data_IF_115478944947
#
_entry.id   IF_115478944947
#
_cell.length_a   1.000
_cell.length_b   1.000
_cell.length_c   1.000
_cell.angle_alpha   90.00
_cell.angle_beta   90.00
_cell.angle_gamma   90.00
#
_symmetry.space_group_name_H-M   'P 1'
#
loop_
_entity.id
_entity.type
_entity.pdbx_description
1 polymer ?
#
# COMPACT_ATOMS: atom_id res chain seq x y z
N UNK A 1 5.65 14.47 -2.34
CA UNK A 1 7.13 15.01 -1.97
C UNK A 1 6.29 13.13 -1.18
N UNK A 2 7.75 12.64 -0.85
CA UNK A 2 7.22 11.16 -0.11
C UNK A 2 7.75 11.23 1.62
N UNK A 3 6.95 10.96 1.94
CA UNK A 3 6.93 10.60 3.84
C UNK A 3 7.40 9.14 4.00
N UNK A 4 8.48 9.28 4.75
CA UNK A 4 8.87 8.18 5.69
C UNK A 4 7.27 7.44 6.54
N UNK A 5 7.17 6.57 6.83
CA UNK A 5 6.45 5.74 8.02
C UNK A 5 7.20 5.55 8.97
N UNK A 6 7.39 6.16 9.66
CA UNK A 6 8.20 5.12 11.07
C UNK A 6 6.81 4.97 11.78
N UNK A 7 6.06 4.60 11.77
CA UNK A 7 4.70 4.41 12.72
C UNK A 7 3.84 5.96 13.43
N UNK A 8 4.15 7.70 13.06
CA UNK A 8 3.65 8.89 13.07
C UNK A 8 3.45 8.87 11.83
N UNK A 9 2.76 8.41 10.94
CA UNK A 9 2.50 9.05 9.06
C UNK A 9 1.51 9.95 9.71
N UNK A 10 0.64 10.06 10.78
CA UNK A 10 -0.32 11.34 11.30
C UNK A 10 0.05 12.31 11.24
N UNK A 11 1.26 12.43 12.33
CA UNK A 11 1.92 13.44 12.78
C UNK A 11 2.61 14.25 11.76
N UNK A 12 3.35 13.64 11.04
CA UNK A 12 4.17 13.70 9.90
C UNK A 12 3.32 14.27 8.76
N UNK A 13 1.61 13.76 8.15
CA UNK A 13 0.97 14.16 7.05
C UNK A 13 0.29 15.25 7.94
N UNK A 14 -0.06 15.32 9.34
CA UNK A 14 -0.39 16.95 9.49
C UNK A 14 0.25 18.06 9.64
N UNK A 15 1.76 17.18 9.73
CA UNK A 15 3.04 18.58 9.70
C UNK A 15 2.59 19.79 8.09
N UNK A 16 2.53 18.58 7.47
CA UNK A 16 2.47 19.26 5.82
C UNK A 16 0.96 19.97 5.53
N UNK A 17 -0.12 19.30 6.00
CA UNK A 17 -1.20 19.22 5.60
C UNK A 17 -2.14 19.38 7.25
N UNK A 18 -2.17 20.53 7.52
CA UNK A 18 -2.43 20.73 9.23
C UNK A 18 -4.38 20.25 9.35
N UNK A 19 -5.13 20.49 7.97
CA UNK A 19 -6.55 20.14 8.30
C UNK A 19 -6.70 18.41 7.99
N UNK A 20 -5.47 18.06 7.50
CA UNK A 20 -5.42 16.31 7.05
C UNK A 20 -5.61 16.54 5.57
N UNK A 21 -5.33 15.32 5.16
CA UNK A 21 -5.77 14.99 3.51
C UNK A 21 -7.17 14.42 3.28
N UNK A 22 -7.72 14.16 2.11
CA UNK A 22 -8.95 13.88 1.82
C UNK A 22 -8.97 13.07 1.76
N UNK A 23 -7.82 12.01 0.96
CA UNK A 23 -7.89 10.43 0.85
C UNK A 23 -6.78 10.11 1.32
N UNK A 24 -7.04 8.63 1.53
CA UNK A 24 -5.84 7.71 1.84
C UNK A 24 -6.59 6.60 1.34
N UNK A 25 -5.34 5.55 0.55
CA UNK A 25 -5.39 4.35 0.30
C UNK A 25 -4.29 3.79 0.97
N UNK A 26 -4.96 2.91 1.77
CA UNK A 26 -4.61 1.85 2.74
C UNK A 26 -4.00 0.92 2.28
N UNK A 27 -2.72 0.20 1.90
CA UNK A 27 -2.24 -0.72 1.27
C UNK A 27 -1.24 -1.71 2.54
N UNK A 28 -0.97 -1.10 3.40
CA UNK A 28 -0.14 -1.77 4.58
C UNK A 28 -1.46 -2.97 5.46
N UNK A 29 -2.49 -2.20 5.97
CA UNK A 29 -3.39 -3.22 6.91
C UNK A 29 -4.21 -2.41 7.93
N UNK A 30 -3.82 -3.72 8.85
CA UNK A 30 -4.54 -3.41 10.19
C UNK A 30 -3.79 -3.14 11.10
N UNK A 31 -1.93 -2.63 11.15
CA UNK A 31 -1.42 -2.11 12.63
C UNK A 31 -1.57 -0.55 11.90
N UNK A 32 -1.53 0.09 10.42
CA UNK A 32 -1.29 1.59 10.12
C UNK A 32 -2.68 1.68 9.60
N UNK A 33 -3.99 1.30 9.80
CA UNK A 33 -4.81 1.67 9.71
C UNK A 33 -5.53 2.82 10.75
N UNK A 34 -5.23 3.00 11.88
CA UNK A 34 -5.22 4.05 12.57
C UNK A 34 -4.66 4.93 12.89
N UNK A 35 -3.79 5.33 12.54
CA UNK A 35 -2.78 6.01 11.85
C UNK A 35 -3.16 7.19 10.37
N UNK A 36 -3.69 6.25 9.44
CA UNK A 36 -4.54 6.73 8.68
C UNK A 36 -5.54 7.04 8.37
N UNK A 37 -6.46 6.91 9.44
CA UNK A 37 -7.46 7.28 9.82
C UNK A 37 -7.29 8.98 10.26
N UNK A 38 -6.69 8.78 11.43
CA UNK A 38 -6.10 10.38 11.87
C UNK A 38 -5.30 10.89 10.86
N UNK A 39 -4.82 10.99 10.33
CA UNK A 39 -4.57 11.92 8.91
C UNK A 39 -5.23 12.26 8.02
N UNK A 40 -6.69 11.49 7.81
CA UNK A 40 -7.56 11.92 6.93
C UNK A 40 -8.33 13.16 7.49
N UNK A 41 -8.62 14.24 6.93
CA UNK A 41 -9.24 15.45 6.98
C UNK A 41 -10.97 14.75 7.55
N UNK A 42 -11.74 16.14 8.45
CA UNK A 42 -13.30 15.49 8.08
C UNK A 42 -14.16 15.89 7.13
N UNK A 43 -14.78 14.88 6.98
CA UNK A 43 -15.38 14.71 5.19
C UNK A 43 -14.47 13.47 4.65
N UNK A 44 -13.38 13.70 4.54
CA UNK A 44 -12.28 12.26 3.66
C UNK A 44 -13.11 10.87 3.56
N UNK A 45 -11.68 10.30 3.16
CA UNK A 45 -12.25 9.08 3.44
C UNK A 45 -10.78 8.36 3.13
N UNK A 46 -11.18 7.24 4.13
CA UNK A 46 -10.10 6.20 3.66
C UNK A 46 -10.03 4.57 3.32
N UNK A 47 -9.81 4.07 2.18
CA UNK A 47 -10.13 2.94 1.68
C UNK A 47 -9.17 2.02 1.67
N UNK A 48 -9.38 1.04 2.77
CA UNK A 48 -8.72 -0.29 3.23
C UNK A 48 -8.95 -1.00 2.35
N UNK A 49 -7.35 -1.66 1.53
CA UNK A 49 -7.42 -2.47 0.41
C UNK A 49 -6.45 -3.44 0.07
N UNK A 50 -5.54 -3.22 1.33
CA UNK A 50 -3.96 -4.17 1.14
C UNK A 50 -3.78 -4.75 2.74
N UNK A 51 -3.13 -5.34 2.65
CA UNK A 51 -2.94 -6.40 3.66
C UNK A 51 -1.69 -7.03 3.80
N UNK A 52 -0.43 -6.10 3.95
CA UNK A 52 1.13 -6.39 3.77
C UNK A 52 1.43 -6.71 4.91
N UNK A 53 0.94 -6.51 5.60
CA UNK A 53 1.37 -6.45 7.40
C UNK A 53 0.96 -8.68 7.81
N UNK A 54 0.42 -9.12 7.03
CA UNK A 54 -0.17 -10.56 7.41
C UNK A 54 -1.11 -10.28 9.17
N UNK A 55 -1.46 -9.21 8.88
CA UNK A 55 -2.77 -8.98 10.11
C UNK A 55 -4.09 -9.20 9.61
N UNK A 56 -4.64 -9.87 9.72
CA UNK A 56 -5.81 -9.97 8.49
C UNK A 56 -7.09 -9.13 9.50
N UNK A 57 -7.03 -9.12 10.93
CA UNK A 57 -8.27 -8.75 11.58
C UNK A 57 -7.52 -7.78 12.78
N UNK A 58 -8.54 -6.56 13.49
CA UNK A 58 -8.35 -5.74 14.35
C UNK A 58 -9.37 -6.46 15.49
N UNK A 59 -8.49 -6.75 16.27
CA UNK A 59 -8.83 -7.53 17.85
C UNK A 59 -9.97 -5.85 18.61
N UNK A 60 -10.21 -5.95 18.75
CA UNK A 60 -11.31 -5.01 19.91
C UNK A 60 -11.58 -3.75 19.20
N UNK A 61 -11.98 -3.84 18.21
CA UNK A 61 -11.90 -2.40 16.96
C UNK A 61 -12.99 -1.68 17.38
N UNK A 62 -13.01 -0.80 18.03
CA UNK A 62 -14.27 0.19 19.11
C UNK A 62 -14.36 1.24 18.10
N UNK A 63 -15.24 1.54 16.70
CA UNK A 63 -15.29 3.02 16.00
C UNK A 63 -15.34 3.43 16.30
N UNK A 64 -15.83 4.13 17.50
CA UNK A 64 -15.83 5.61 18.30
C UNK A 64 -14.18 5.83 18.51
N UNK A 65 -13.67 5.35 18.75
CA UNK A 65 -12.09 5.67 18.92
C UNK A 65 -11.50 5.60 17.90
N UNK A 66 -11.46 4.64 17.17
CA UNK A 66 -10.66 4.46 15.74
C UNK A 66 -10.97 5.57 14.70
N UNK A 67 -12.38 5.67 14.28
CA UNK A 67 -12.80 6.62 13.18
C UNK A 67 -12.95 8.32 13.80
N UNK A 68 -12.02 9.06 13.56
CA UNK A 68 -12.93 10.21 13.80
C UNK A 68 -13.83 10.78 13.39
N UNK A 69 -14.10 12.19 14.07
CA UNK A 69 -15.28 12.39 13.56
C UNK A 69 -14.99 13.38 12.52
N UNK A 70 -16.23 12.64 11.39
CA UNK A 70 -16.74 12.89 10.09
C UNK A 70 -15.84 12.31 9.05
N UNK A 71 -14.74 11.41 9.80
CA UNK A 71 -14.15 10.73 8.67
C UNK A 71 -14.77 9.30 8.18
N UNK A 72 -14.57 9.00 6.47
CA UNK A 72 -15.26 7.51 6.32
C UNK A 72 -14.58 6.94 6.38
N UNK A 73 -14.61 5.29 6.47
CA UNK A 73 -13.85 4.66 6.13
C UNK A 73 -14.34 2.89 5.16
N UNK A 74 -13.96 3.39 4.48
CA UNK A 74 -14.33 2.30 3.14
C UNK A 74 -13.30 0.98 2.97
N UNK A 75 -14.02 0.32 1.86
CA UNK A 75 -12.99 -0.91 2.18
C UNK A 75 -13.08 -1.55 0.69
N UNK A 76 -12.27 -2.04 -0.38
CA UNK A 76 -12.00 -2.31 -1.61
C UNK A 76 -11.57 -3.70 -1.57
N UNK A 77 -11.72 -4.70 -2.25
CA UNK A 77 -11.71 -6.11 -2.15
C UNK A 77 -11.58 -6.13 -3.45
N UNK A 78 -10.70 -6.08 -4.23
CA UNK A 78 -10.76 -6.20 -5.97
C UNK A 78 -10.16 -7.38 -6.15
N UNK A 79 -10.18 -7.50 -7.91
CA UNK A 79 -10.21 -9.18 -8.54
C UNK A 79 -9.70 -8.91 -9.53
N UNK A 80 -8.83 -9.76 -9.98
CA UNK A 80 -8.34 -9.62 -11.56
C UNK A 80 -9.47 -9.34 -12.93
N UNK A 81 -10.38 -9.54 -12.33
CA UNK A 81 -11.64 -9.04 -13.38
C UNK A 81 -12.10 -7.37 -13.49
N UNK A 82 -11.36 -6.94 -12.38
CA UNK A 82 -12.14 -5.34 -12.35
C UNK A 82 -10.88 -4.81 -12.73
N UNK A 83 -9.85 -4.69 -13.48
CA UNK A 83 -9.20 -4.43 -14.25
C UNK A 83 -9.56 -4.87 -16.12
N UNK A 84 -9.61 -3.31 -16.70
CA UNK A 84 -10.20 -3.85 -17.82
C UNK A 84 -8.98 -3.86 -18.32
N UNK A 85 -8.90 -5.43 -19.67
CA UNK A 85 -7.45 -5.37 -20.12
C UNK A 85 -7.07 -4.45 -21.11
N UNK A 86 -7.99 -3.33 -21.55
CA UNK A 86 -7.42 -1.92 -22.05
C UNK A 86 -6.59 -0.75 -21.25
N UNK A 87 -6.90 -1.27 -19.81
CA UNK A 87 -6.19 -0.35 -19.20
C UNK A 87 -4.68 -0.93 -18.76
N UNK A 88 -4.96 -2.35 -18.56
CA UNK A 88 -3.30 -3.18 -18.71
C UNK A 88 -2.59 -2.68 -19.27
N UNK A 89 -3.21 -2.95 -21.08
CA UNK A 89 -2.65 -3.06 -22.22
C UNK A 89 -1.87 -1.40 -22.32
N UNK A 90 -2.80 0.16 -21.99
CA UNK A 90 -2.19 1.07 -21.71
C UNK A 90 -1.18 1.21 -21.22
N UNK A 91 -0.91 0.61 -19.56
CA UNK A 91 -0.12 1.17 -18.94
C UNK A 91 1.49 -0.04 -19.64
N UNK A 92 1.25 -1.38 -19.76
CA UNK A 92 2.56 -1.91 -20.89
C UNK A 92 2.85 -1.10 -21.86
N UNK A 93 1.94 -0.44 -22.84
CA UNK A 93 2.45 0.31 -23.69
C UNK A 93 3.18 1.91 -23.54
N UNK A 94 2.76 2.09 -22.18
CA UNK A 94 3.46 3.26 -21.48
C UNK A 94 5.12 3.02 -20.75
N UNK A 95 5.06 1.70 -20.58
CA UNK A 95 6.19 1.24 -20.49
C UNK A 95 7.30 0.77 -21.53
N UNK A 96 6.84 0.56 -22.82
CA UNK A 96 7.24 0.02 -23.71
C UNK A 96 8.05 1.21 -24.38
N UNK A 97 7.27 2.79 -24.44
CA UNK A 97 7.39 3.42 -25.13
C UNK A 97 8.42 4.11 -23.90
N UNK A 98 9.05 3.59 -23.18
CA UNK A 98 9.92 4.35 -21.95
C UNK A 98 9.36 5.83 -21.17
N UNK A 99 7.72 5.57 -20.94
CA UNK A 99 7.25 6.51 -21.05
C UNK A 99 6.89 6.66 -19.09
N UNK A 100 7.03 5.70 -18.78
CA UNK A 100 6.52 5.26 -17.16
C UNK A 100 8.14 4.12 -16.97
N UNK A 101 8.54 4.36 -16.24
CA UNK A 101 9.79 3.98 -15.30
C UNK A 101 9.22 2.97 -14.56
N UNK A 102 10.06 1.76 -14.76
CA UNK A 102 9.84 0.63 -13.36
C UNK A 102 10.34 0.13 -12.51
N UNK A 103 9.76 0.28 -11.58
CA UNK A 103 11.11 -0.26 -10.49
C UNK A 103 12.23 -1.14 -10.53
N UNK A 104 13.10 -1.13 -9.87
CA UNK A 104 14.31 -2.08 -10.23
C UNK A 104 13.84 -3.64 -9.75
N UNK A 105 14.06 -4.53 -10.45
CA UNK A 105 13.94 -5.99 -10.47
C UNK A 105 15.20 -6.79 -10.23
N UNK A 106 14.45 -7.39 -9.24
CA UNK A 106 15.58 -8.51 -8.24
C UNK A 106 15.03 -9.81 -8.91
N UNK A 107 16.02 -10.56 -9.84
CA UNK A 107 15.86 -11.88 -10.13
C UNK A 107 15.99 -12.86 -9.57
N UNK A 108 15.60 -13.78 -8.82
CA UNK A 108 16.09 -15.28 -8.17
C UNK A 108 15.96 -16.68 -8.39
N UNK A 109 16.64 -17.30 -8.80
CA UNK A 109 15.95 -18.82 -9.37
C UNK A 109 14.99 -19.31 -8.28
N UNK A 110 14.37 -20.25 -8.36
CA UNK A 110 13.72 -21.34 -7.35
C UNK A 110 14.20 -21.91 -6.00
N UNK A 111 15.39 -21.94 -6.74
CA UNK A 111 16.25 -22.74 -5.46
C UNK A 111 16.83 -21.45 -4.39
N UNK A 112 17.01 -20.05 -4.63
CA UNK A 112 16.93 -19.18 -4.22
C UNK A 112 15.89 -18.65 -3.31
N UNK A 113 14.32 -19.27 -3.48
CA UNK A 113 13.14 -18.57 -3.36
C UNK A 113 13.03 -18.07 -1.68
N UNK A 114 13.85 -18.90 -0.98
CA UNK A 114 13.89 -18.58 0.70
C UNK A 114 14.15 -17.30 0.74
N UNK A 115 15.48 -16.91 -0.21
CA UNK A 115 16.38 -15.88 0.13
C UNK A 115 15.76 -14.52 -0.20
N UNK A 116 14.92 -14.79 -1.88
CA UNK A 116 14.19 -13.97 -1.88
C UNK A 116 12.91 -13.33 -0.86
N UNK A 117 12.43 -14.52 -0.15
CA UNK A 117 11.65 -13.92 0.79
C UNK A 117 11.89 -13.14 2.19
N UNK A 118 13.25 -13.35 2.63
CA UNK A 118 14.55 -13.06 3.28
C UNK A 118 14.31 -11.72 3.17
N UNK A 119 15.10 -11.32 1.69
CA UNK A 119 15.16 -9.98 1.29
C UNK A 119 14.35 -8.99 1.25
N UNK A 120 12.75 -9.63 1.03
CA UNK A 120 11.55 -9.37 0.77
C UNK A 120 10.89 -8.47 2.91
N UNK A 121 11.33 -9.58 3.28
CA UNK A 121 10.78 -9.35 5.08
C UNK A 121 11.51 -8.60 5.32
N UNK A 122 12.80 -8.62 5.11
CA UNK A 122 13.74 -7.48 6.13
C UNK A 122 13.70 -5.93 5.33
N UNK A 123 13.31 -5.89 4.24
CA UNK A 123 13.49 -4.38 3.17
C UNK A 123 14.92 -4.56 2.48
N UNK A 124 15.80 -5.32 2.34
CA UNK A 124 16.86 -5.43 1.85
C UNK A 124 17.17 -4.64 0.75
N UNK A 125 16.02 -5.22 -0.12
CA UNK A 125 15.66 -5.17 -1.71
C UNK A 125 14.68 -4.21 -1.88
N UNK A 126 14.64 -2.81 -2.87
CA UNK A 126 13.72 -1.82 -3.18
C UNK A 126 13.93 -2.77 -4.73
N UNK A 127 12.37 -2.72 -4.59
CA UNK A 127 11.27 -2.90 -6.05
C UNK A 127 10.84 -4.29 -6.43
N UNK A 128 10.87 -4.70 -7.39
CA UNK A 128 9.98 -6.32 -7.48
C UNK A 128 11.24 -7.24 -7.02
N UNK A 129 10.71 -8.51 -6.51
CA UNK A 129 11.52 -9.53 -6.43
C UNK A 129 10.43 -10.47 -7.50
N UNK A 130 11.51 -11.01 -8.25
CA UNK A 130 11.01 -11.82 -9.30
C UNK A 130 11.38 -13.72 -9.03
N UNK A 131 10.67 -14.70 -8.88
CA UNK A 131 11.60 -15.95 -9.27
C UNK A 131 11.15 -15.96 -10.22
N UNK A 132 12.77 -16.54 -10.92
CA UNK A 132 12.35 -17.28 -12.33
C UNK A 132 12.15 -18.79 -12.70
N UNK A 133 10.89 -19.83 -12.92
CA UNK A 133 11.44 -20.60 -12.91
C UNK A 133 11.66 -21.66 -13.77
N UNK A 134 12.43 -21.34 -14.79
CA UNK A 134 13.37 -21.84 -16.19
C UNK A 134 14.62 -21.77 -16.24
N UNK A 135 15.21 -20.98 -14.81
CA UNK A 135 16.83 -20.56 -15.14
C UNK A 135 16.96 -22.15 -14.54
#
# INVERSE_FOLDING_TARGET
>A
MPVLDDGRIAERVRGLVPGGVDGVLELVGAPTLRDSLRATAPGGVVCFTGMLSDSWTIPDFYPMDWIPNGVRLTAYSGQSSDLPASELQRVLDRIAAGALELLPVHTYSLEDIVDAQRDMASGARRGKLVGLPWD
#
